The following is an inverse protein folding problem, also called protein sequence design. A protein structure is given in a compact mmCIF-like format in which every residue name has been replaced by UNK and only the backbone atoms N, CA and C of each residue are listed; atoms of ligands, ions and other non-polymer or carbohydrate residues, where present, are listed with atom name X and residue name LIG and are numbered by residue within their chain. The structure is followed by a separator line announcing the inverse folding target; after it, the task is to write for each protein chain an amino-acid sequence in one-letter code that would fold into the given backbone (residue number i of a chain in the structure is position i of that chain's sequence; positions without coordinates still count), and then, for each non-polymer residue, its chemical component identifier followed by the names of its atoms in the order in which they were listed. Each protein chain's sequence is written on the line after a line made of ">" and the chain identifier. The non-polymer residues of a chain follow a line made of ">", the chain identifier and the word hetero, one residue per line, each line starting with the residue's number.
data_IF_551412134286
#
_entry.id   IF_551412134286
#
_cell.length_a   1.000
_cell.length_b   1.000
_cell.length_c   1.000
_cell.angle_alpha   90.00
_cell.angle_beta   90.00
_cell.angle_gamma   90.00
#
_symmetry.space_group_name_H-M   'P 1'
#
loop_
_entity.id
_entity.type
_entity.pdbx_description
1 polymer ?
#
# COMPACT_ATOMS: atom_id res chain seq x y z
N UNK A 1 -12.79 3.07 -25.17
CA UNK A 1 -11.10 2.78 -24.80
C UNK A 1 -10.88 1.26 -24.56
N UNK A 2 -9.68 1.26 -25.72
CA UNK A 2 -9.09 0.18 -25.83
C UNK A 2 -9.03 -0.97 -24.52
N UNK A 3 -9.34 -1.87 -24.56
CA UNK A 3 -8.73 -2.99 -23.53
C UNK A 3 -7.43 -2.46 -22.99
N UNK A 4 -6.61 -2.62 -23.52
CA UNK A 4 -5.10 -2.05 -22.91
C UNK A 4 -5.05 -0.72 -22.76
N UNK A 5 -5.96 -0.09 -22.71
CA UNK A 5 -5.63 1.45 -22.05
C UNK A 5 -6.53 1.24 -21.07
N UNK A 6 -7.38 0.47 -20.98
CA UNK A 6 -8.49 0.21 -19.48
C UNK A 6 -7.54 -0.23 -18.89
N UNK A 7 -6.66 -1.73 -19.22
CA UNK A 7 -5.81 -2.49 -18.25
C UNK A 7 -4.75 -1.14 -17.40
N UNK A 8 -4.02 -0.16 -18.39
CA UNK A 8 -2.67 0.33 -18.31
C UNK A 8 -3.59 1.66 -16.95
N UNK A 9 -4.68 2.31 -17.31
CA UNK A 9 -5.12 2.95 -16.69
C UNK A 9 -5.54 2.23 -14.75
N UNK A 10 -6.29 1.40 -15.24
CA UNK A 10 -6.32 0.43 -13.87
C UNK A 10 -5.24 -0.02 -13.23
N UNK A 11 -4.53 -0.28 -13.96
CA UNK A 11 -2.85 -0.33 -13.53
C UNK A 11 -2.03 0.57 -12.87
N UNK A 12 -2.36 1.75 -13.33
CA UNK A 12 -1.82 2.90 -13.01
C UNK A 12 -2.48 3.34 -11.84
N UNK A 13 -3.65 3.39 -11.70
CA UNK A 13 -4.50 3.37 -9.93
C UNK A 13 -3.91 2.39 -9.09
N UNK A 14 -4.21 1.15 -9.40
CA UNK A 14 -3.89 0.13 -8.37
C UNK A 14 -2.21 0.52 -7.82
N UNK A 15 -1.12 0.73 -8.96
CA UNK A 15 -0.09 1.02 -8.68
C UNK A 15 0.17 2.68 -7.67
N UNK A 16 -0.60 3.25 -7.84
CA UNK A 16 -0.41 4.37 -7.24
C UNK A 16 -1.42 4.06 -5.43
N UNK A 17 -1.97 3.58 -5.70
CA UNK A 17 -2.45 2.60 -4.08
C UNK A 17 -0.94 2.23 -3.52
N UNK A 18 -0.22 1.07 -4.03
CA UNK A 18 0.48 0.45 -4.27
C UNK A 18 1.92 0.96 -3.30
N UNK A 19 1.73 2.36 -3.77
CA UNK A 19 2.62 2.92 -3.98
C UNK A 19 3.21 3.57 -2.64
N UNK A 20 1.62 3.94 -1.62
CA UNK A 20 1.65 4.18 -0.35
C UNK A 20 1.78 3.31 0.32
N UNK A 21 1.29 2.57 0.43
CA UNK A 21 2.18 1.35 1.44
C UNK A 21 2.93 1.12 1.47
N UNK A 22 4.22 1.04 -0.16
CA UNK A 22 5.38 0.91 -0.20
C UNK A 22 6.54 2.19 -0.45
N UNK A 23 6.06 3.25 -0.13
CA UNK A 23 6.52 4.25 -0.27
C UNK A 23 6.49 4.70 1.17
N UNK A 24 6.18 4.52 2.10
CA UNK A 24 5.84 4.40 3.60
C UNK A 24 7.58 4.15 3.79
N UNK A 25 7.93 3.39 3.17
CA UNK A 25 9.68 2.17 3.48
C UNK A 25 10.64 2.84 2.43
N UNK A 26 10.62 3.59 1.08
CA UNK A 26 11.74 3.99 0.42
C UNK A 26 12.28 5.44 1.35
N UNK A 27 11.86 6.65 1.51
CA UNK A 27 12.48 7.72 1.94
C UNK A 27 12.78 7.79 2.82
N UNK A 28 12.59 6.80 4.27
CA UNK A 28 13.57 7.58 5.62
C UNK A 28 15.13 6.82 5.72
N UNK A 29 15.55 6.18 4.69
CA UNK A 29 16.98 5.67 4.51
C UNK A 29 17.54 7.00 3.76
N UNK A 30 17.29 7.87 3.60
CA UNK A 30 17.83 9.43 2.64
C UNK A 30 17.68 10.79 3.60
N UNK A 31 17.48 10.79 4.28
CA UNK A 31 17.16 12.30 5.12
C UNK A 31 16.75 12.16 6.68
N UNK A 32 17.72 10.97 7.55
CA UNK A 32 17.97 10.93 8.58
C UNK A 32 18.53 12.72 8.91
N UNK A 33 18.76 13.42 9.17
CA UNK A 33 19.22 15.04 9.03
C UNK A 33 18.44 16.29 9.28
N UNK A 34 17.78 16.12 10.88
CA UNK A 34 17.40 17.54 11.46
C UNK A 34 15.62 17.81 10.96
N UNK A 35 15.19 17.16 12.27
CA UNK A 35 14.58 19.06 12.88
C UNK A 35 13.80 18.05 14.11
N UNK A 36 13.88 19.08 15.69
CA UNK A 36 12.81 19.04 16.22
C UNK A 36 11.54 20.08 16.19
N UNK A 37 10.59 18.90 16.39
CA UNK A 37 8.74 19.15 16.13
C UNK A 37 8.38 18.71 17.83
N UNK A 38 8.34 19.29 18.34
CA UNK A 38 7.62 18.84 19.68
C UNK A 38 6.34 18.86 18.97
N UNK A 39 4.96 17.99 19.02
CA UNK A 39 3.68 18.28 19.13
C UNK A 39 2.96 16.66 18.93
N UNK A 40 2.42 16.07 19.79
CA UNK A 40 1.26 15.34 20.25
C UNK A 40 1.21 13.99 19.36
N UNK A 41 2.48 13.29 18.15
CA UNK A 41 1.86 12.31 17.52
C UNK A 41 2.78 11.06 18.17
N UNK A 42 3.13 10.98 19.05
CA UNK A 42 4.30 10.00 20.17
C UNK A 42 3.75 8.84 20.24
N UNK A 43 2.31 8.91 20.23
CA UNK A 43 1.39 7.73 20.84
C UNK A 43 0.39 7.07 19.60
N UNK A 44 0.51 7.18 18.31
CA UNK A 44 0.34 6.37 17.15
C UNK A 44 0.36 4.78 17.08
N UNK A 45 -0.36 3.86 17.43
CA UNK A 45 0.17 3.11 16.89
C UNK A 45 0.57 2.55 15.11
N UNK A 46 -0.62 3.46 14.04
CA UNK A 46 0.24 3.24 12.88
C UNK A 46 1.69 3.83 12.61
N UNK A 47 2.21 4.93 13.73
CA UNK A 47 3.10 5.54 13.16
C UNK A 47 4.22 4.91 13.45
N UNK A 48 3.89 3.95 14.97
CA UNK A 48 4.98 3.22 15.75
C UNK A 48 5.23 1.59 14.72
N UNK A 49 3.73 0.98 14.15
CA UNK A 49 4.16 0.15 12.55
C UNK A 49 4.94 0.92 11.89
N UNK A 50 4.44 1.97 11.33
CA UNK A 50 5.36 2.63 10.28
C UNK A 50 6.68 2.31 10.61
N UNK A 51 7.58 2.86 11.78
CA UNK A 51 9.07 2.89 11.95
C UNK A 51 9.24 1.81 12.39
N UNK A 52 8.34 0.34 12.64
CA UNK A 52 8.78 -0.31 12.99
C UNK A 52 9.70 -0.93 11.71
N UNK A 53 8.54 -1.08 10.27
CA UNK A 53 8.30 -1.65 8.94
C UNK A 53 9.88 -1.36 8.08
N UNK A 54 10.09 0.41 8.73
CA UNK A 54 11.67 1.45 8.14
C UNK A 54 12.91 0.35 8.54
N UNK A 55 12.85 -0.18 9.80
CA UNK A 55 13.93 -0.88 10.45
C UNK A 55 14.02 -2.62 9.94
N UNK A 56 12.97 -3.24 8.99
CA UNK A 56 13.18 -4.22 8.53
C UNK A 56 13.84 -4.49 7.10
N UNK A 57 14.34 -5.19 6.77
CA UNK A 57 15.23 -5.87 6.07
C UNK A 57 14.45 -6.36 5.02
N UNK A 58 13.20 -7.08 5.33
CA UNK A 58 12.44 -7.93 4.34
C UNK A 58 11.08 -7.82 4.64
N UNK A 59 9.94 -7.45 4.53
CA UNK A 59 8.55 -8.07 5.18
C UNK A 59 7.56 -8.13 3.73
N UNK A 60 6.50 -8.77 3.96
CA UNK A 60 5.05 -8.64 3.22
C UNK A 60 4.03 -8.09 3.67
N UNK A 61 2.98 -7.75 3.38
CA UNK A 61 1.90 -7.23 3.22
C UNK A 61 0.36 -7.57 2.56
N UNK A 62 -0.38 -8.16 2.82
CA UNK A 62 -1.43 -8.49 2.36
C UNK A 62 -2.99 -7.43 2.59
N UNK A 63 -3.70 -7.01 1.90
CA UNK A 63 -4.40 -6.21 1.73
C UNK A 63 -5.81 -7.18 0.97
N UNK A 64 -6.86 -7.46 1.69
CA UNK A 64 -8.09 -7.80 0.79
C UNK A 64 -9.22 -7.14 1.68
N UNK A 65 -10.29 -6.54 0.18
CA UNK A 65 -11.63 -6.66 0.61
C UNK A 65 -12.38 -7.94 0.50
N UNK A 66 -12.02 -8.96 -0.68
CA UNK A 66 -12.44 -10.34 -0.89
C UNK A 66 -11.81 -11.14 -2.09
N UNK A 67 -12.10 -11.95 -2.81
CA UNK A 67 -11.25 -12.73 -4.10
C UNK A 67 -10.58 -12.24 -4.89
N UNK A 68 -11.49 -11.28 -5.33
CA UNK A 68 -11.39 -10.16 -6.55
C UNK A 68 -10.82 -8.93 -6.62
N UNK A 69 -10.55 -8.67 -5.35
CA UNK A 69 -9.79 -7.40 -5.08
C UNK A 69 -9.05 -7.47 -3.55
N UNK A 70 -7.83 -7.73 -3.78
CA UNK A 70 -6.59 -8.09 -2.63
C UNK A 70 -5.65 -7.88 -3.36
N UNK A 71 -4.40 -7.52 -2.74
CA UNK A 71 -3.10 -7.21 -2.86
C UNK A 71 -2.17 -7.47 -1.84
N UNK A 72 -1.17 -8.28 -2.49
CA UNK A 72 -0.04 -8.72 -2.18
C UNK A 72 1.70 -8.02 -2.47
N UNK A 73 2.03 -7.09 -1.32
CA UNK A 73 2.99 -6.35 -1.05
C UNK A 73 4.00 -7.42 -0.69
N UNK A 74 5.45 -7.16 -1.14
CA UNK A 74 6.97 -7.54 -0.62
C UNK A 74 7.89 -7.14 -1.10
N UNK A 75 8.76 -6.38 -0.23
CA UNK A 75 9.56 -5.62 0.03
C UNK A 75 10.69 -6.36 0.53
N UNK A 76 11.98 -6.27 -0.03
CA UNK A 76 13.52 -6.63 0.65
C UNK A 76 14.38 -5.74 0.04
N UNK A 77 14.86 -5.25 0.66
CA UNK A 77 16.35 -4.09 0.65
C UNK A 77 15.12 -3.14 -0.38
N UNK A 78 15.87 -2.52 -1.58
CA UNK A 78 15.63 -1.95 -2.58
C UNK A 78 14.85 -2.83 -3.88
N UNK A 79 14.38 -4.05 -3.74
CA UNK A 79 13.48 -4.34 -4.41
C UNK A 79 12.39 -4.54 -3.87
N UNK A 80 11.44 -4.28 -4.70
CA UNK A 80 9.52 -4.45 -4.24
C UNK A 80 9.18 -5.81 -5.82
N UNK A 81 8.24 -6.84 -4.33
CA UNK A 81 7.61 -7.30 -5.53
C UNK A 81 5.55 -7.06 -5.69
N UNK A 82 4.80 -6.88 -6.30
CA UNK A 82 3.22 -6.26 -6.01
C UNK A 82 2.53 -7.65 -6.90
N UNK A 83 1.27 -8.12 -6.49
CA UNK A 83 0.43 -8.85 -6.95
C UNK A 83 -0.75 -8.17 -5.90
N UNK A 84 -1.91 -7.70 -7.57
CA UNK A 84 -2.56 -7.42 -7.39
C UNK A 84 -3.88 -7.91 -7.92
N UNK A 85 -5.46 -8.40 -7.29
CA UNK A 85 -6.36 -8.15 -8.16
C UNK A 85 -7.37 -7.06 -7.93
N UNK A 86 -7.66 -6.87 -9.18
CA UNK A 86 -8.58 -5.81 -8.49
C UNK A 86 -9.84 -6.11 -9.85
N UNK A 87 -11.29 -6.06 -9.44
CA UNK A 87 -11.77 -6.62 -9.95
C UNK A 87 -11.93 -7.94 -11.19
N UNK A 88 -11.44 -8.84 -10.37
CA UNK A 88 -10.89 -9.93 -11.23
C UNK A 88 -10.03 -10.22 -12.02
N UNK A 89 -8.69 -8.84 -12.01
CA UNK A 89 -8.02 -8.58 -13.23
C UNK A 89 -6.65 -8.59 -12.43
N UNK A 90 -5.86 -9.61 -12.33
CA UNK A 90 -4.73 -9.83 -11.89
C UNK A 90 -3.26 -9.01 -12.91
N UNK A 91 -2.64 -8.35 -11.92
CA UNK A 91 -1.29 -7.94 -12.55
C UNK A 91 -0.56 -7.92 -11.48
N UNK A 92 0.77 -8.34 -12.20
CA UNK A 92 2.20 -8.45 -11.46
C UNK A 92 3.11 -7.52 -11.34
N UNK A 93 4.47 -7.17 -10.54
CA UNK A 93 5.04 -6.08 -10.79
C UNK A 93 6.31 -6.69 -10.33
N UNK A 94 7.26 -6.44 -11.18
CA UNK A 94 9.06 -6.45 -9.99
C UNK A 94 9.63 -5.22 -10.11
N UNK A 95 9.71 -4.75 -9.15
CA UNK A 95 10.48 -3.23 -9.20
C UNK A 95 12.11 -3.15 -8.80
N UNK A 96 12.92 -3.31 -9.50
CA UNK A 96 14.12 -3.59 -9.24
C UNK A 96 15.14 -3.03 -10.04
N UNK A 97 16.42 -2.89 -10.00
CA UNK A 97 17.83 -2.08 -10.55
C UNK A 97 17.42 -0.66 -11.54
N UNK A 98 16.14 0.18 -10.82
CA UNK A 98 15.28 1.39 -11.12
C UNK A 98 15.08 1.44 -12.33
N UNK A 99 13.89 0.09 -12.40
CA UNK A 99 13.46 -0.43 -13.36
C UNK A 99 11.83 -1.11 -12.74
N UNK A 100 10.61 -1.09 -13.19
CA UNK A 100 9.46 -1.57 -13.28
C UNK A 100 9.06 -2.93 -14.35
N UNK A 101 8.89 -4.10 -13.91
CA UNK A 101 8.55 -4.68 -15.18
C UNK A 101 7.29 -5.23 -14.41
N UNK A 102 6.10 -4.77 -15.65
CA UNK A 102 5.18 -5.33 -15.78
C UNK A 102 5.00 -7.00 -16.00
N UNK A 103 4.63 -8.03 -15.16
CA UNK A 103 4.39 -9.05 -16.15
C UNK A 103 2.36 -9.56 -16.21
N UNK A 104 3.11 -10.03 -17.81
CA UNK A 104 1.75 -10.75 -17.77
C UNK A 104 2.01 -12.36 -18.07
N UNK A 105 0.94 -12.73 -17.24
CA UNK A 105 1.44 -14.37 -17.12
C UNK A 105 0.23 -15.44 -17.79
N UNK A 106 -1.01 -14.54 -18.96
CA UNK A 106 -1.26 -15.66 -19.51
C UNK A 106 -0.86 -15.37 -21.43
N UNK A 107 0.18 -14.23 -21.43
CA UNK A 107 1.12 -14.36 -22.20
C UNK A 107 2.31 -14.87 -22.53
N UNK A 108 3.34 -14.86 -20.96
CA UNK A 108 4.07 -15.24 -20.68
C UNK A 108 5.79 -14.11 -21.14
N UNK A 109 4.88 -12.87 -20.79
CA UNK A 109 5.62 -11.80 -21.36
C UNK A 109 5.72 -10.82 -20.62
N UNK A 110 6.85 -10.10 -20.25
CA UNK A 110 6.83 -9.17 -19.60
C UNK A 110 7.23 -7.59 -20.36
N UNK A 111 7.03 -6.42 -19.77
CA UNK A 111 7.26 -5.08 -20.40
C UNK A 111 8.13 -4.34 -19.32
N UNK A 112 9.10 -3.95 -19.78
CA UNK A 112 9.91 -2.67 -19.03
C UNK A 112 9.61 -1.26 -19.06
N UNK A 113 9.27 -0.51 -17.74
CA UNK A 113 9.40 0.79 -17.70
C UNK A 113 10.63 1.34 -16.54
N UNK A 114 10.95 1.90 -17.68
CA UNK A 114 12.00 3.09 -16.52
C UNK A 114 10.94 3.76 -15.35
N UNK A 115 12.00 3.56 -14.19
CA UNK A 115 11.40 4.58 -12.59
C UNK A 115 10.82 5.95 -12.68
N UNK A 116 11.17 6.57 -14.03
CA UNK A 116 10.48 8.19 -13.78
C UNK A 116 9.76 8.01 -14.31
N UNK A 117 8.99 7.19 -14.63
CA UNK A 117 7.23 7.06 -14.90
C UNK A 117 6.51 7.19 -13.48
N UNK A 118 7.06 6.41 -12.45
CA UNK A 118 6.08 6.48 -11.35
C UNK A 118 6.63 7.38 -10.02
N UNK A 119 5.53 8.22 -9.82
CA UNK A 119 6.12 9.75 -9.28
C UNK A 119 6.14 9.01 -7.71
N UNK A 120 7.43 8.59 -7.48
CA UNK A 120 7.51 8.03 -6.01
C UNK A 120 7.03 8.93 -4.98
N UNK A 121 7.38 10.45 -5.21
CA UNK A 121 7.29 11.74 -4.61
C UNK A 121 5.60 11.30 -3.77
N UNK A 122 4.47 11.75 -4.70
CA UNK A 122 3.52 11.55 -4.26
C UNK A 122 2.91 10.35 -2.63
N UNK A 123 4.17 9.89 -2.63
CA UNK A 123 3.74 8.36 -1.99
C UNK A 123 4.29 8.63 -0.12
N UNK A 124 5.44 9.74 -0.55
CA UNK A 124 6.07 10.08 0.65
C UNK A 124 5.65 10.95 1.26
N UNK A 125 4.72 12.40 0.39
CA UNK A 125 3.96 13.26 0.52
C UNK A 125 2.86 12.70 1.81
N UNK A 126 1.82 11.73 1.41
CA UNK A 126 1.06 11.51 2.28
C UNK A 126 1.49 10.53 3.79
N UNK A 127 2.73 10.02 3.55
CA UNK A 127 3.09 9.99 5.02
C UNK A 127 3.80 10.78 5.75
N UNK A 128 4.36 11.43 4.97
CA UNK A 128 4.39 12.55 5.89
C UNK A 128 3.28 13.77 6.53
N UNK A 129 2.51 13.62 5.55
CA UNK A 129 1.01 13.90 5.99
C UNK A 129 0.80 13.46 7.23
N UNK A 130 0.22 12.12 7.47
CA UNK A 130 0.53 11.16 8.75
C UNK A 130 1.00 11.36 9.88
N UNK A 131 2.28 12.13 9.64
CA UNK A 131 2.86 12.38 10.94
C UNK A 131 2.24 13.68 11.23
N UNK A 132 1.63 14.89 10.69
CA UNK A 132 1.16 16.27 11.22
C UNK A 132 -0.03 15.87 11.13
N UNK A 133 -0.98 15.18 11.30
CA UNK A 133 -2.31 14.75 10.87
C UNK A 133 -2.65 14.97 12.61
N UNK A 134 -3.51 15.23 13.05
CA UNK A 134 -4.59 14.68 14.50
C UNK A 134 -5.48 13.23 13.82
N UNK A 135 -5.12 12.82 15.13
CA UNK A 135 -6.16 11.83 14.61
C UNK A 135 -7.26 11.27 16.38
N UNK A 136 -8.15 10.28 16.04
CA UNK A 136 -9.13 10.46 16.95
C UNK A 136 -9.24 8.93 17.30
N UNK A 137 -9.30 8.62 18.31
CA UNK A 137 -9.17 6.93 18.95
C UNK A 137 -10.47 6.73 18.99
N UNK A 138 -11.12 5.78 18.96
CA UNK A 138 -12.23 4.64 19.41
C UNK A 138 -12.18 3.19 19.45
N UNK A 139 -13.63 2.50 19.49
CA UNK A 139 -13.58 1.26 19.65
C UNK A 139 -15.13 1.00 18.47
N UNK A 140 -14.48 0.26 17.87
CA UNK A 140 -15.75 -0.57 17.07
C UNK A 140 -15.88 -1.70 16.83
N UNK A 141 -17.08 -2.90 16.36
CA UNK A 141 -16.97 -4.26 16.44
C UNK A 141 -17.11 -4.27 14.55
N UNK A 142 -16.04 -5.28 14.51
CA UNK A 142 -16.09 -5.85 13.42
C UNK A 142 -15.79 -7.32 13.19
N UNK A 143 -17.12 -7.95 12.33
CA UNK A 143 -16.79 -9.24 12.06
C UNK A 143 -17.13 -9.76 13.48
N UNK A 144 -17.70 -9.11 14.40
CA UNK A 144 -18.15 -10.14 15.80
C UNK A 144 -16.99 -9.66 17.08
N UNK A 145 -16.37 -8.73 16.33
CA UNK A 145 -15.03 -8.61 17.46
C UNK A 145 -14.86 -7.19 17.65
N UNK A 146 -14.57 -6.88 19.15
CA UNK A 146 -14.19 -5.52 19.24
C UNK A 146 -13.18 -5.48 19.36
N UNK A 147 -12.80 -3.80 18.43
CA UNK A 147 -11.06 -3.38 18.14
C UNK A 147 -10.66 -1.86 18.50
N UNK A 148 -9.62 -1.75 18.59
CA UNK A 148 -9.56 -0.31 18.91
C UNK A 148 -8.98 0.19 17.68
N UNK A 149 -9.41 1.41 17.66
CA UNK A 149 -8.73 2.12 16.32
C UNK A 149 -8.86 3.50 16.40
N UNK A 150 -8.02 4.37 15.68
CA UNK A 150 -7.15 5.30 15.17
C UNK A 150 -7.82 6.21 13.95
N UNK A 151 -8.84 6.94 13.82
CA UNK A 151 -9.11 7.86 12.97
C UNK A 151 -8.58 8.74 12.48
N UNK A 152 -8.49 8.72 11.60
CA UNK A 152 -7.58 9.95 10.60
C UNK A 152 -8.69 10.73 9.55
N UNK A 153 -8.61 11.69 9.00
CA UNK A 153 -9.40 12.33 8.36
C UNK A 153 -8.57 12.90 6.86
N UNK A 154 -9.42 12.91 5.88
CA UNK A 154 -8.81 13.04 4.11
C UNK A 154 -8.10 12.10 4.08
N UNK A 155 -7.72 10.83 4.30
CA UNK A 155 -6.82 10.16 3.80
C UNK A 155 -7.54 8.91 2.95
N UNK A 156 -7.28 9.39 1.15
CA UNK A 156 -7.71 7.95 0.58
C UNK A 156 -6.89 7.13 0.29
N UNK A 157 -5.18 7.42 0.91
CA UNK A 157 -4.61 6.46 -0.11
C UNK A 157 -4.44 4.70 0.50
N UNK A 158 -5.27 4.26 1.50
CA UNK A 158 -5.48 3.68 1.52
C UNK A 158 -6.21 2.54 1.37
N UNK A 159 -7.21 2.87 0.10
CA UNK A 159 -8.25 2.28 -0.35
C UNK A 159 -7.84 1.53 -1.63
N UNK A 160 -8.85 0.56 -1.92
CA UNK A 160 -8.38 -0.07 -2.99
C UNK A 160 -9.61 0.67 -4.22
N UNK A 161 -10.40 1.28 -3.58
CA UNK A 161 -11.36 2.00 -4.22
C UNK A 161 -11.11 3.31 -4.82
N UNK A 162 -11.62 4.01 -5.83
CA UNK A 162 -11.32 5.43 -5.97
C UNK A 162 -12.27 6.20 -5.08
N UNK A 163 -12.08 6.87 -3.97
CA UNK A 163 -12.86 7.60 -2.84
C UNK A 163 -12.24 9.52 -3.60
N UNK A 164 -11.44 9.14 -4.83
CA UNK A 164 -10.84 10.91 -5.02
C UNK A 164 -11.94 12.02 -5.19
N UNK A 165 -13.26 11.27 -5.58
CA UNK A 165 -14.08 12.62 -6.22
C UNK A 165 -15.30 12.81 -4.52
N UNK A 166 -15.32 11.43 -3.48
CA UNK A 166 -15.80 11.71 -2.19
C UNK A 166 -15.84 12.73 -1.39
N UNK A 167 -16.82 12.50 -0.19
CA UNK A 167 -16.59 13.75 0.56
C UNK A 167 -16.47 13.20 1.74
N UNK A 168 -16.11 14.18 3.03
CA UNK A 168 -15.93 13.56 4.42
C UNK A 168 -15.34 12.51 4.19
N UNK A 169 -14.00 12.25 3.64
CA UNK A 169 -13.50 10.70 3.91
C UNK A 169 -12.41 10.78 5.32
N UNK A 170 -12.75 9.46 5.85
CA UNK A 170 -12.05 9.14 6.96
C UNK A 170 -11.19 8.05 6.66
N UNK A 171 -10.47 7.62 7.30
CA UNK A 171 -9.48 6.46 7.54
C UNK A 171 -9.16 6.08 8.62
N UNK A 172 -9.87 4.37 8.80
CA UNK A 172 -10.11 3.83 9.91
C UNK A 172 -8.89 2.84 10.58
N UNK A 173 -7.77 2.84 11.17
CA UNK A 173 -6.44 1.65 11.36
C UNK A 173 -7.50 0.86 12.57
N UNK A 174 -7.63 -0.53 11.76
CA UNK A 174 -8.47 -1.22 13.57
C UNK A 174 -7.18 -2.25 14.12
N UNK A 175 -6.87 -2.39 15.42
CA UNK A 175 -5.53 -2.61 15.82
C UNK A 175 -6.31 -4.02 17.10
N UNK A 176 -5.70 -5.00 16.98
CA UNK A 176 -5.90 -6.43 18.07
C UNK A 176 -4.31 -5.93 18.82
N UNK A 177 -5.15 -5.53 19.97
CA UNK A 177 -3.54 -4.94 20.90
C UNK A 177 -3.02 -3.74 20.09
N UNK A 178 -1.35 -4.69 19.43
CA UNK A 178 -1.04 -3.47 18.56
C UNK A 178 -1.00 -3.97 17.11
N UNK A 179 -1.26 -4.90 16.77
CA UNK A 179 -1.22 -5.14 15.07
C UNK A 179 -2.57 -4.67 14.39
N UNK A 180 -1.71 -4.00 13.37
CA UNK A 180 -2.82 -3.93 12.67
C UNK A 180 -3.80 -4.64 11.90
N UNK A 181 -4.96 -4.96 11.94
CA UNK A 181 -5.92 -5.86 11.26
C UNK A 181 -6.41 -6.18 10.61
N UNK A 182 -7.22 -4.67 10.54
CA UNK A 182 -7.88 -4.06 9.59
C UNK A 182 -7.92 -2.69 9.29
N UNK A 183 -7.93 -1.77 7.83
CA UNK A 183 -7.95 -0.10 7.64
C UNK A 183 -9.68 -0.20 6.77
N UNK A 184 -10.54 0.56 7.55
CA UNK A 184 -12.09 0.87 6.87
C UNK A 184 -11.78 2.61 6.31
N UNK A 185 -11.80 2.85 5.29
CA UNK A 185 -11.92 4.05 4.72
C UNK A 185 -13.51 4.64 3.95
N UNK A 186 -14.15 5.22 4.32
CA UNK A 186 -15.49 5.81 4.95
C UNK A 186 -15.49 7.15 4.31
N UNK A 187 -16.63 7.24 3.30
CA UNK A 187 -17.22 8.66 2.94
C UNK A 187 -18.42 8.64 3.16
N UNK A 188 -18.90 9.68 2.57
CA UNK A 188 -20.84 10.22 2.82
C UNK A 188 -21.28 9.25 2.04
N UNK A 189 -20.94 9.01 0.32
CA UNK A 189 -21.10 7.63 -0.28
C UNK A 189 -21.17 6.22 -0.18
N UNK A 190 -20.10 5.98 0.66
CA UNK A 190 -19.59 4.50 0.92
C UNK A 190 -18.58 4.13 1.47
N UNK A 191 -18.23 2.52 2.14
CA UNK A 191 -17.07 2.48 2.89
C UNK A 191 -16.96 1.68 2.60
N UNK A 192 -15.72 1.07 2.09
CA UNK A 192 -14.52 -0.18 2.53
C UNK A 192 -13.52 -0.35 3.28
N UNK A 193 -13.87 -2.02 3.54
CA UNK A 193 -12.98 -2.64 4.76
C UNK A 193 -11.79 -3.46 3.67
N UNK A 194 -10.94 -3.84 4.46
CA UNK A 194 -9.63 -4.19 3.93
C UNK A 194 -8.90 -5.48 5.00
N UNK A 195 -8.93 -6.77 5.55
CA UNK A 195 -7.82 -7.20 6.17
C UNK A 195 -6.74 -6.36 5.97
N UNK A 196 -6.38 -6.66 6.69
CA UNK A 196 -4.37 -6.30 6.66
C UNK A 196 -3.63 -7.47 7.52
N UNK A 197 -2.37 -8.20 6.98
CA UNK A 197 -1.67 -9.13 7.35
C UNK A 197 -0.43 -9.05 6.93
N UNK A 198 0.36 -8.43 7.67
CA UNK A 198 1.84 -8.06 7.71
C UNK A 198 2.81 -10.14 8.05
N UNK A 199 3.28 -9.83 7.58
CA UNK A 199 4.58 -11.09 7.75
C UNK A 199 5.93 -10.49 7.16
N UNK A 200 6.70 -11.04 8.25
CA UNK A 200 8.53 -10.96 8.08
C UNK A 200 8.59 -11.76 7.05
N UNK A 201 8.11 -12.99 6.60
CA UNK A 201 8.92 -13.75 5.37
C UNK A 201 8.40 -13.07 4.01
N UNK A 202 9.60 -13.32 3.82
CA UNK A 202 10.19 -12.81 2.13
C UNK A 202 10.54 -14.48 0.88
N UNK A 203 10.28 -14.52 -0.28
CA UNK A 203 10.39 -15.47 -0.90
C UNK A 203 11.23 -14.74 -1.89
N UNK A 204 12.59 -15.24 -2.14
CA UNK A 204 13.10 -14.11 -2.87
C UNK A 204 13.25 -14.67 -4.45
N UNK A 205 12.61 -16.27 -4.58
CA UNK A 205 12.27 -16.28 -6.18
C UNK A 205 11.52 -15.00 -6.73
N UNK A 206 10.35 -14.49 -5.57
CA UNK A 206 9.32 -13.10 -6.25
C UNK A 206 9.87 -12.55 -7.12
N UNK A 207 11.18 -11.44 -6.65
CA UNK A 207 11.58 -10.75 -7.36
C UNK A 207 12.89 -10.77 -8.73
N UNK A 208 12.65 -12.20 -9.43
CA UNK A 208 13.43 -12.31 -10.33
C UNK A 208 12.39 -12.44 -11.51
N UNK A 209 12.31 -12.28 -12.85
CA UNK A 209 11.53 -12.62 -14.36
C UNK A 209 11.49 -14.30 -14.48
N UNK A 210 10.18 -14.42 -14.40
CA UNK A 210 10.57 -16.38 -14.56
C UNK A 210 10.53 -16.75 -15.84
N UNK A 211 11.64 -17.67 -15.89
CA UNK A 211 12.74 -17.90 -16.98
C UNK A 211 11.89 -17.67 -18.87
N UNK A 212 10.60 -18.69 -18.37
CA UNK A 212 9.63 -18.94 -19.64
C UNK A 212 8.91 -17.43 -19.99
N UNK A 213 9.38 -16.20 -19.33
CA UNK A 213 8.84 -15.20 -19.75
C UNK A 213 9.85 -14.06 -20.84
N UNK A 214 9.41 -13.63 -21.86
CA UNK A 214 10.11 -13.01 -22.90
C UNK A 214 9.46 -11.55 -23.07
N UNK A 215 10.92 -10.59 -23.12
CA UNK A 215 10.40 -9.21 -23.48
C UNK A 215 9.23 -9.00 -24.41
N UNK A 216 8.17 -8.24 -24.18
CA UNK A 216 7.07 -7.93 -25.27
C UNK A 216 7.05 -6.49 -25.91
#
# INVERSE_FOLDING_TARGET
>A
MDKKKKIILVTVIAILVLLVVAGIICYVVSNNNNSNAQGQSNNSNILSLYNELQQKSGYSVSLSKDENNKMYFVKKDNETYIDTIYNGVESKYIIKDGNTYLLMDDSKTYYTYSNNQIDLNKITNTLNTIKDLEYQKGKEEVNGKNYNYEEYEALTDFALEDFSNDRNIRTRFYFDNNDLVYIKTISDEKEELLSFELSDGVDDNLFEIPSDYTEG
#
